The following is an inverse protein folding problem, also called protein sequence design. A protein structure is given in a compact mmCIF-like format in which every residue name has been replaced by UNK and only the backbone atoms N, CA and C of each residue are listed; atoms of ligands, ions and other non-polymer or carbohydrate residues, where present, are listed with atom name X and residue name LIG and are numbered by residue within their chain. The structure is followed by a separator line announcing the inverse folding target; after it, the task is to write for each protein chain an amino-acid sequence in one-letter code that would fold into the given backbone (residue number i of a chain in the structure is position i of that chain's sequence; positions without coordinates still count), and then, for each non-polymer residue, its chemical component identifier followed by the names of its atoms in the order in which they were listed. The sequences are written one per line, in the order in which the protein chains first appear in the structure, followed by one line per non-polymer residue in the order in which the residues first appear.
data_IF_771843646521
#
_entry.id   IF_771843646521
#
_cell.length_a   1.000
_cell.length_b   1.000
_cell.length_c   1.000
_cell.angle_alpha   90.00
_cell.angle_beta   90.00
_cell.angle_gamma   90.00
#
_symmetry.space_group_name_H-M   'P 1'
#
loop_
_entity.id
_entity.type
_entity.pdbx_description
1 polymer ?
#
# COMPACT_ATOMS: atom_id res chain seq x y z
N UNK A 1 -9.91 -32.53 -3.50
CA UNK A 1 -9.54 -31.20 -4.68
C UNK A 1 -8.82 -30.11 -4.34
N UNK A 2 -7.93 -29.91 -4.85
CA UNK A 2 -7.54 -28.37 -4.72
C UNK A 2 -8.89 -27.02 -4.74
N UNK A 3 -8.42 -26.81 -3.13
CA UNK A 3 -8.76 -25.20 -3.37
C UNK A 3 -7.79 -24.49 -3.41
N UNK A 4 -7.12 -23.94 -4.52
CA UNK A 4 -6.19 -23.51 -4.79
C UNK A 4 -7.14 -21.74 -4.37
N UNK A 5 -7.42 -21.53 -3.25
CA UNK A 5 -8.15 -20.25 -2.97
C UNK A 5 -6.62 -19.06 -2.95
N UNK A 6 -7.00 -18.81 -4.31
CA UNK A 6 -5.96 -17.10 -5.00
C UNK A 6 -6.78 -15.97 -3.35
N UNK A 7 -5.59 -16.12 -2.68
CA UNK A 7 -5.67 -15.12 -1.54
C UNK A 7 -4.97 -13.87 -2.35
N UNK A 8 -5.54 -12.90 -2.34
CA UNK A 8 -5.00 -11.71 -2.86
C UNK A 8 -5.44 -10.56 -1.04
N UNK A 9 -3.77 -10.18 -0.74
CA UNK A 9 -4.21 -9.82 0.29
C UNK A 9 -3.48 -7.87 -0.05
N UNK A 10 -4.79 -7.64 0.64
CA UNK A 10 -4.15 -6.10 0.23
C UNK A 10 -3.90 -5.44 1.51
N UNK A 11 -3.00 -4.69 1.57
CA UNK A 11 -2.49 -4.10 2.54
C UNK A 11 -2.10 -2.67 2.11
N UNK A 12 -2.83 -1.54 3.12
CA UNK A 12 -2.67 -0.44 2.79
C UNK A 12 -1.96 0.54 4.21
N UNK A 13 -0.90 1.10 4.33
CA UNK A 13 -0.38 1.64 5.44
C UNK A 13 -0.07 3.07 5.20
N UNK A 14 -1.05 3.63 5.76
CA UNK A 14 -1.46 5.49 5.32
C UNK A 14 -0.57 6.06 6.98
N UNK A 15 0.63 7.05 6.91
CA UNK A 15 0.73 8.12 7.95
C UNK A 15 0.68 9.75 7.32
N UNK A 16 0.07 10.04 7.86
CA UNK A 16 -0.12 11.81 8.18
C UNK A 16 0.21 12.35 9.22
N UNK A 17 0.97 13.30 8.64
CA UNK A 17 1.50 14.07 9.98
C UNK A 17 1.16 15.77 9.46
N UNK A 18 0.24 16.14 10.47
CA UNK A 18 1.05 18.21 10.76
C UNK A 18 2.32 18.21 10.58
N UNK A 19 1.99 19.17 9.58
CA UNK A 19 3.48 19.98 9.38
C UNK A 19 3.67 21.32 9.71
N UNK A 20 4.84 21.69 10.33
CA UNK A 20 4.58 23.30 10.62
C UNK A 20 4.35 24.45 9.74
N UNK A 21 3.79 25.25 9.72
CA UNK A 21 3.49 26.84 9.20
C UNK A 21 2.08 26.53 8.20
N UNK A 22 1.14 25.61 8.44
CA UNK A 22 0.18 25.25 7.82
C UNK A 22 0.45 23.88 6.48
N UNK A 23 1.58 23.72 6.28
CA UNK A 23 1.93 22.13 5.82
C UNK A 23 1.24 21.30 6.23
N UNK A 24 0.72 19.99 5.19
CA UNK A 24 0.15 18.92 5.87
C UNK A 24 0.72 17.82 4.73
N UNK A 25 1.57 16.45 5.54
CA UNK A 25 1.99 15.75 4.87
C UNK A 25 1.34 14.00 5.21
N UNK A 26 1.35 13.56 4.05
CA UNK A 26 0.53 12.19 3.98
C UNK A 26 1.79 11.42 2.86
N UNK A 27 1.84 10.37 3.68
CA UNK A 27 2.77 8.93 3.15
C UNK A 27 1.73 8.10 3.07
N UNK A 28 1.58 7.18 1.88
CA UNK A 28 0.75 6.24 1.33
C UNK A 28 1.47 4.88 1.19
N UNK A 29 1.45 3.32 1.67
CA UNK A 29 1.96 2.75 0.85
C UNK A 29 0.98 2.07 1.13
N UNK A 30 0.96 1.11 -0.42
CA UNK A 30 0.03 -0.10 -0.54
C UNK A 30 1.03 -1.12 -1.50
N UNK A 31 0.69 -2.16 -0.34
CA UNK A 31 0.83 -3.15 -0.77
C UNK A 31 0.56 -4.46 -1.30
N UNK A 32 0.48 -4.97 -2.68
CA UNK A 32 -0.59 -6.22 -2.70
C UNK A 32 0.46 -7.36 -2.79
N UNK A 33 -0.38 -8.31 -2.54
CA UNK A 33 0.41 -9.79 -2.28
C UNK A 33 -0.67 -11.07 -2.40
N UNK A 34 -0.18 -11.24 -4.07
CA UNK A 34 -0.82 -11.87 -4.74
C UNK A 34 -0.73 -13.59 -4.65
N UNK A 35 -1.47 -14.42 -3.78
CA UNK A 35 -0.74 -15.62 -3.57
C UNK A 35 -1.33 -17.08 -4.27
N UNK A 36 -1.65 -15.87 -5.70
CA UNK A 36 -2.69 -16.83 -6.60
C UNK A 36 -1.38 -17.55 -7.58
N UNK A 37 -0.43 -16.56 -8.00
CA UNK A 37 0.68 -16.66 -8.88
C UNK A 37 1.32 -18.22 -8.24
N UNK A 38 1.75 -18.89 -9.59
CA UNK A 38 2.12 -20.50 -9.40
C UNK A 38 3.47 -20.75 -7.98
N UNK A 39 3.01 -21.58 -7.09
CA UNK A 39 4.46 -22.04 -6.39
C UNK A 39 5.52 -21.78 -6.51
N UNK A 40 6.02 -20.49 -5.79
CA UNK A 40 7.60 -19.85 -5.94
C UNK A 40 7.38 -19.09 -6.83
N UNK A 41 6.18 -18.23 -7.47
CA UNK A 41 6.44 -16.47 -7.81
C UNK A 41 5.57 -15.58 -7.00
N UNK A 42 6.45 -15.05 -5.92
CA UNK A 42 6.29 -13.78 -5.03
C UNK A 42 5.77 -12.55 -5.90
N UNK A 43 4.84 -12.47 -6.48
CA UNK A 43 4.71 -10.74 -7.14
C UNK A 43 3.98 -10.28 -6.09
N UNK A 44 4.71 -9.16 -5.51
CA UNK A 44 4.53 -8.44 -4.23
C UNK A 44 4.17 -6.87 -4.79
N UNK A 45 3.65 -6.38 -5.05
CA UNK A 45 3.50 -5.10 -6.28
C UNK A 45 3.59 -3.95 -4.96
N UNK A 46 4.58 -2.83 -4.44
CA UNK A 46 4.75 -2.11 -3.81
C UNK A 46 4.43 -0.82 -4.55
N UNK A 47 3.15 -0.21 -4.30
CA UNK A 47 2.68 1.13 -4.54
C UNK A 47 2.83 2.26 -3.78
N UNK A 48 3.74 2.93 -3.50
CA UNK A 48 3.94 4.35 -2.76
C UNK A 48 3.62 5.54 -3.21
N UNK A 49 2.98 5.88 -2.69
CA UNK A 49 2.13 7.79 -2.71
C UNK A 49 2.45 8.45 -1.63
N UNK A 50 2.84 9.62 -1.89
CA UNK A 50 3.12 10.74 -1.34
C UNK A 50 2.75 11.85 -1.36
N UNK A 51 1.60 12.52 -0.98
CA UNK A 51 0.91 13.63 -0.48
C UNK A 51 1.50 14.97 0.11
N UNK A 52 1.71 15.74 -0.19
CA UNK A 52 1.86 17.20 0.62
C UNK A 52 0.76 18.55 0.43
N UNK A 53 -0.12 18.56 1.11
CA UNK A 53 -1.21 19.70 1.47
C UNK A 53 -0.07 21.15 1.99
N UNK A 54 -1.08 22.15 1.11
CA UNK A 54 -1.03 23.26 1.83
C UNK A 54 -1.96 23.90 2.04
N UNK A 55 -2.34 24.81 3.34
CA UNK A 55 -3.66 25.70 3.24
C UNK A 55 -3.28 26.77 3.99
N UNK A 56 -3.53 27.67 3.18
CA UNK A 56 -3.11 29.37 3.86
C UNK A 56 -4.61 29.43 4.39
#
# INVERSE_FOLDING_TARGET
MDNTDDIILNTTFGLAFPLLFGLEGAAEILLEYDSGAVEGVEDLDQTYSFRIGYRW
#
